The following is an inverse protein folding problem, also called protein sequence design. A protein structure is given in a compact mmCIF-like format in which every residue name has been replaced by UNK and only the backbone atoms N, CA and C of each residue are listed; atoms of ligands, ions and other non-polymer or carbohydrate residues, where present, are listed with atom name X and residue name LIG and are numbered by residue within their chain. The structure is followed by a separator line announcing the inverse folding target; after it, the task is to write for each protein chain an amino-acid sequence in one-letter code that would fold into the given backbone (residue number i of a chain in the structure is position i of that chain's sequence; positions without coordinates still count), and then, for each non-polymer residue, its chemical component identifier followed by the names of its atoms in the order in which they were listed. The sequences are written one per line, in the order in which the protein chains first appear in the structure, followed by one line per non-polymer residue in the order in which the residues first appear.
data_IF_504425206903
#
_entry.id   IF_504425206903
#
_cell.length_a   1.000
_cell.length_b   1.000
_cell.length_c   1.000
_cell.angle_alpha   90.00
_cell.angle_beta   90.00
_cell.angle_gamma   90.00
#
_symmetry.space_group_name_H-M   'P 1'
#
loop_
_entity.id
_entity.type
_entity.pdbx_description
1 polymer ?
#
# COMPACT_ATOMS: atom_id res chain seq x y z
N UNK A 1 -10.07 15.92 -4.57
CA UNK A 1 -9.67 14.66 -4.43
C UNK A 1 -8.43 14.64 -5.37
N UNK A 2 -7.55 14.63 -4.23
CA UNK A 2 -5.61 14.17 -5.11
C UNK A 2 -5.91 12.92 -6.19
N UNK A 3 -6.71 11.94 -5.92
CA UNK A 3 -6.72 11.14 -6.64
C UNK A 3 -7.26 11.42 -8.37
N UNK A 4 -7.87 12.21 -8.55
CA UNK A 4 -8.83 12.80 -9.72
C UNK A 4 -7.40 13.71 -10.11
N UNK A 5 -6.55 14.31 -9.40
CA UNK A 5 -5.81 15.98 -10.14
C UNK A 5 -4.38 14.48 -10.45
N UNK A 6 -4.04 13.43 -10.31
CA UNK A 6 -2.83 13.01 -10.33
C UNK A 6 -3.34 11.97 -11.59
N UNK A 7 -5.00 11.40 -11.95
CA UNK A 7 -5.20 11.08 -13.21
C UNK A 7 -5.01 11.89 -14.51
N UNK A 8 -5.43 13.38 -14.12
CA UNK A 8 -4.91 14.62 -15.02
C UNK A 8 -3.12 14.45 -15.55
N UNK A 9 -2.44 14.57 -14.58
CA UNK A 9 -1.02 14.20 -15.10
C UNK A 9 -1.01 12.68 -15.87
N UNK A 10 -0.11 13.48 -17.42
CA UNK A 10 0.36 12.53 -17.82
C UNK A 10 1.36 11.34 -17.36
N UNK A 11 2.41 11.98 -16.42
CA UNK A 11 3.61 10.88 -15.87
C UNK A 11 3.30 11.37 -14.65
N UNK A 12 3.29 9.70 -13.59
CA UNK A 12 3.41 10.22 -12.47
C UNK A 12 5.22 9.72 -11.96
N UNK A 13 5.60 10.74 -12.90
CA UNK A 13 6.87 10.92 -12.23
C UNK A 13 7.28 11.13 -10.42
N UNK A 14 7.74 9.94 -10.17
CA UNK A 14 8.03 10.09 -8.72
C UNK A 14 7.11 8.15 -8.08
N UNK A 15 5.75 8.30 -8.84
CA UNK A 15 5.43 7.20 -8.07
C UNK A 15 5.66 6.33 -7.87
N UNK A 16 5.80 4.98 -6.89
CA UNK A 16 6.65 4.15 -7.06
C UNK A 16 6.34 3.09 -5.43
N UNK A 17 6.28 1.87 -5.88
CA UNK A 17 6.57 1.28 -4.53
C UNK A 17 8.10 1.15 -4.22
N UNK A 18 8.55 0.86 -3.21
CA UNK A 18 9.90 1.10 -2.50
C UNK A 18 9.93 0.19 -1.04
N UNK A 19 9.11 -0.14 -0.90
CA UNK A 19 8.85 -1.41 0.63
C UNK A 19 8.23 -2.26 0.44
N UNK A 20 8.22 -3.97 0.63
CA UNK A 20 7.71 -4.65 0.23
C UNK A 20 7.79 -5.65 1.14
N UNK A 21 6.53 -6.61 2.19
CA UNK A 21 6.78 -6.89 3.67
C UNK A 21 5.54 -8.26 2.83
N UNK A 22 6.25 -9.70 3.17
CA UNK A 22 5.49 -10.93 3.02
C UNK A 22 4.29 -10.95 4.18
N UNK A 23 4.05 -11.88 4.27
CA UNK A 23 3.34 -12.52 5.46
C UNK A 23 4.38 -12.82 6.63
N UNK A 24 5.98 -13.74 6.38
CA UNK A 24 6.15 -13.97 7.03
C UNK A 24 5.59 -15.44 7.94
N UNK A 25 5.87 -15.81 9.11
CA UNK A 25 4.55 -16.77 9.55
C UNK A 25 3.85 -15.65 10.92
N UNK A 26 3.38 -14.88 10.63
CA UNK A 26 2.52 -13.73 11.27
C UNK A 26 1.02 -14.46 11.05
N UNK A 27 0.77 -14.29 9.39
CA UNK A 27 -0.26 -14.24 8.76
C UNK A 27 -0.35 -15.45 7.66
N UNK A 28 -1.91 -16.22 7.87
CA UNK A 28 -1.90 -17.17 6.86
C UNK A 28 -2.32 -16.66 5.40
N UNK A 29 -2.65 -17.58 4.61
CA UNK A 29 -3.01 -17.30 3.50
C UNK A 29 -3.81 -16.28 2.71
N UNK A 30 -4.81 -16.51 3.83
CA UNK A 30 -5.91 -15.62 4.02
C UNK A 30 -6.00 -14.08 3.77
N UNK A 31 -4.84 -13.67 5.07
CA UNK A 31 -4.29 -12.71 5.65
C UNK A 31 -4.80 -12.51 6.73
N UNK A 32 -5.37 -13.61 7.80
CA UNK A 32 -5.65 -13.56 9.24
C UNK A 32 -4.54 -13.79 10.25
N UNK A 33 -4.34 -13.17 10.89
CA UNK A 33 -2.78 -13.02 12.01
C UNK A 33 -3.08 -14.49 12.45
N UNK A 34 -2.03 -15.38 12.82
CA UNK A 34 -1.99 -16.04 13.36
C UNK A 34 -1.80 -16.38 15.04
N UNK A 35 -2.64 -16.62 15.80
CA UNK A 35 -3.08 -16.50 16.79
C UNK A 35 -1.59 -16.37 18.03
N UNK A 36 -1.09 -15.61 18.94
CA UNK A 36 -0.07 -15.51 19.79
C UNK A 36 1.59 -15.28 19.00
N UNK A 37 1.15 -14.54 17.58
CA UNK A 37 2.23 -14.08 16.71
C UNK A 37 2.11 -12.56 16.77
N UNK A 38 3.68 -11.69 17.04
CA UNK A 38 3.92 -10.42 17.02
C UNK A 38 2.94 -9.91 15.09
N UNK A 39 2.09 -8.74 15.46
CA UNK A 39 1.78 -7.66 14.44
C UNK A 39 3.24 -7.11 13.40
N UNK A 40 4.19 -7.75 13.66
CA UNK A 40 5.30 -6.87 12.67
C UNK A 40 6.41 -6.80 13.64
N UNK A 41 7.74 -6.39 12.77
CA UNK A 41 8.08 -7.16 11.32
C UNK A 41 8.00 -8.53 10.96
N UNK A 42 7.05 -9.11 9.89
CA UNK A 42 7.02 -8.13 8.38
C UNK A 42 5.28 -7.49 8.90
N UNK A 43 5.09 -6.68 8.69
CA UNK A 43 3.73 -6.10 8.59
C UNK A 43 2.80 -6.94 7.14
N UNK A 44 3.34 -7.56 6.28
CA UNK A 44 2.48 -7.87 5.48
C UNK A 44 1.83 -6.89 4.74
N UNK A 45 2.77 -6.10 3.74
CA UNK A 45 2.24 -4.99 3.17
C UNK A 45 3.15 -4.34 1.88
N UNK A 46 2.51 -3.34 1.04
CA UNK A 46 3.42 -2.91 0.01
C UNK A 46 3.11 -1.55 -0.01
N UNK A 47 4.43 -1.02 -0.05
CA UNK A 47 4.30 0.61 0.31
C UNK A 47 5.13 1.36 -0.71
N UNK A 48 4.48 2.28 -0.87
CA UNK A 48 4.97 3.41 -2.15
C UNK A 48 4.51 4.73 -1.86
N UNK A 49 4.41 5.42 -2.99
CA UNK A 49 4.57 7.14 -3.05
C UNK A 49 2.97 7.13 -3.96
N UNK A 50 2.67 8.41 -3.92
CA UNK A 50 1.51 8.26 -4.97
C UNK A 50 2.19 9.79 -5.56
N UNK A 51 3.54 10.62 -5.69
CA UNK A 51 3.65 11.49 -5.79
C UNK A 51 3.99 11.96 -7.57
N UNK A 52 3.41 12.67 -8.08
CA UNK A 52 3.46 13.48 -9.22
C UNK A 52 4.01 14.58 -9.57
N UNK A 53 5.42 14.72 -10.01
CA UNK A 53 6.07 15.54 -10.30
C UNK A 53 5.08 17.15 -11.22
N UNK A 54 5.36 18.21 -10.22
CA UNK A 54 4.02 19.26 -11.16
C UNK A 54 2.89 19.25 -10.41
N UNK A 55 2.34 18.61 -9.80
CA UNK A 55 1.09 18.16 -8.57
C UNK A 55 1.28 18.26 -7.26
N UNK A 56 0.82 19.51 -6.70
CA UNK A 56 1.22 19.80 -5.05
C UNK A 56 0.26 19.20 -4.66
N UNK A 57 1.16 18.22 -3.86
CA UNK A 57 0.53 17.43 -2.46
C UNK A 57 -0.27 18.11 -1.22
N UNK A 58 -1.25 18.00 -1.59
CA UNK A 58 -1.73 19.14 -0.04
C UNK A 58 -2.30 17.72 0.77
N UNK A 59 -2.18 18.14 2.05
CA UNK A 59 -2.29 17.00 3.42
C UNK A 59 -3.68 16.06 3.04
N UNK A 60 -3.99 15.09 2.78
CA UNK A 60 -5.35 14.65 2.96
C UNK A 60 -6.20 14.35 4.16
N UNK A 61 -7.10 15.12 4.15
CA UNK A 61 -7.72 15.16 5.50
C UNK A 61 -8.05 13.66 5.94
N UNK A 62 -8.33 13.59 7.53
CA UNK A 62 -8.39 12.33 7.91
C UNK A 62 -9.90 11.56 7.65
N UNK A 63 -9.94 10.75 6.87
CA UNK A 63 -11.23 9.82 6.79
C UNK A 63 -10.85 8.31 7.52
N UNK A 64 -11.45 8.68 8.95
CA UNK A 64 -11.20 7.60 9.66
C UNK A 64 -12.20 6.80 9.33
N UNK A 65 -11.98 5.58 8.25
CA UNK A 65 -12.82 4.68 8.04
C UNK A 65 -12.18 3.27 7.66
N UNK A 66 -12.71 2.04 7.37
CA UNK A 66 -13.08 1.02 8.09
C UNK A 66 -11.81 -0.07 8.20
N UNK A 67 -11.54 -0.45 9.23
CA UNK A 67 -10.73 -1.94 9.83
C UNK A 67 -9.97 -2.43 8.52
N UNK A 68 -8.47 -2.08 8.73
CA UNK A 68 -7.76 -2.41 7.33
C UNK A 68 -7.82 -3.80 6.99
N UNK A 69 -8.27 -4.36 5.73
CA UNK A 69 -8.51 -5.68 5.47
C UNK A 69 -7.60 -5.94 3.88
N UNK A 70 -7.32 -7.40 3.68
CA UNK A 70 -6.49 -7.54 2.43
C UNK A 70 -6.98 -7.23 1.34
N UNK A 71 -6.27 -6.24 0.49
CA UNK A 71 -6.56 -5.26 -0.39
C UNK A 71 -7.06 -3.94 -0.40
N UNK A 72 -6.99 -4.05 0.59
CA UNK A 72 -6.95 -2.44 1.33
C UNK A 72 -6.04 -1.30 1.01
N UNK A 73 -6.11 -0.34 0.58
CA UNK A 73 -5.63 0.56 -0.42
C UNK A 73 -5.73 1.85 0.80
N UNK A 74 -4.74 2.41 1.43
CA UNK A 74 -4.66 3.44 2.60
C UNK A 74 -3.23 4.60 2.56
N UNK A 75 -3.82 5.23 3.00
CA UNK A 75 -2.60 6.74 2.89
C UNK A 75 -1.54 6.29 4.14
N UNK A 76 -0.81 6.65 4.48
CA UNK A 76 0.15 7.10 5.39
C UNK A 76 -0.19 8.10 5.70
N UNK A 77 -0.37 8.33 7.53
CA UNK A 77 -0.27 9.76 7.54
C UNK A 77 -1.35 10.34 6.32
N UNK A 78 -1.05 11.87 6.21
CA UNK A 78 -1.94 12.74 5.10
C UNK A 78 -1.18 12.44 3.64
N UNK A 79 -0.33 11.18 3.46
CA UNK A 79 0.29 11.29 1.83
C UNK A 79 1.21 12.24 1.85
N UNK A 80 1.70 11.83 0.52
CA UNK A 80 1.42 11.04 -0.21
C UNK A 80 1.87 9.56 -0.29
N UNK A 81 2.59 9.47 0.73
CA UNK A 81 2.64 7.91 1.09
C UNK A 81 1.62 7.00 1.39
N UNK A 82 1.44 5.45 0.61
CA UNK A 82 0.68 4.84 1.02
C UNK A 82 0.91 3.46 0.75
N UNK A 83 0.27 2.37 1.18
CA UNK A 83 0.17 0.88 1.25
C UNK A 83 -0.86 0.36 0.66
N UNK A 84 -0.71 -0.96 0.32
CA UNK A 84 -1.73 -1.99 -0.15
C UNK A 84 -1.40 -3.21 1.21
N UNK A 85 -2.26 -3.35 1.68
CA UNK A 85 -2.45 -4.15 2.94
C UNK A 85 -2.55 -5.93 2.06
N UNK A 86 -1.46 -6.65 2.71
CA UNK A 86 -1.55 -7.76 2.40
C UNK A 86 -2.51 -9.09 3.02
N UNK A 87 -2.95 -8.40 4.35
CA UNK A 87 -3.56 -9.35 5.65
C UNK A 87 -4.58 -8.43 6.43
N UNK A 88 -4.84 -9.03 7.08
CA UNK A 88 -6.28 -7.95 8.02
C UNK A 88 -5.86 -7.90 9.09
N UNK A 89 -5.38 -6.59 8.92
CA UNK A 89 -5.16 -5.50 10.83
C UNK A 89 -6.17 -4.62 11.51
N UNK A 90 -6.44 -5.74 12.10
CA UNK A 90 -7.77 -5.46 13.57
C UNK A 90 -7.27 -4.38 14.42
N UNK A 91 -5.63 -4.39 14.49
CA UNK A 91 -5.15 -3.29 14.98
C UNK A 91 -5.14 -1.64 14.14
N UNK A 92 -5.07 -1.87 13.52
CA UNK A 92 -4.88 -0.55 13.35
C UNK A 92 -6.60 -0.17 12.72
N UNK A 93 -7.45 -0.63 13.34
CA UNK A 93 -8.52 0.17 13.29
C UNK A 93 -8.84 1.31 13.56
N UNK A 94 -9.21 2.76 12.50
CA UNK A 94 -9.59 3.97 12.83
C UNK A 94 -7.83 4.60 12.64
N UNK A 95 -6.76 4.16 12.10
CA UNK A 95 -5.48 4.71 12.21
C UNK A 95 -5.10 5.30 10.63
N UNK A 96 -5.75 4.61 9.90
CA UNK A 96 -5.55 5.11 8.18
C UNK A 96 -6.90 5.69 7.77
N UNK A 97 -6.76 6.51 6.44
CA UNK A 97 -7.92 6.56 5.65
C UNK A 97 -7.93 5.66 4.44
N UNK A 98 -8.71 4.87 4.23
CA UNK A 98 -9.16 3.70 3.19
C UNK A 98 -9.76 4.44 2.14
N UNK A 99 -8.51 4.57 0.68
CA UNK A 99 -9.61 5.23 -0.68
C UNK A 99 -9.65 4.54 -1.25
N UNK A 100 -9.30 3.26 -1.65
CA UNK A 100 -9.48 2.13 -2.58
C UNK A 100 -9.04 0.49 -2.21
N UNK A 101 -9.14 -0.06 -2.94
CA UNK A 101 -9.01 -1.87 -2.93
C UNK A 101 -8.66 -2.38 -4.44
N UNK A 102 -7.73 -3.14 -4.02
CA UNK A 102 -7.42 -3.94 -4.91
C UNK A 102 -8.23 -5.22 -5.76
N UNK A 103 -8.88 -5.19 -6.65
CA UNK A 103 -9.82 -6.25 -7.46
C UNK A 103 -9.28 -7.80 -6.99
N UNK A 104 -9.97 -7.84 -6.88
CA UNK A 104 -9.69 -9.83 -6.48
C UNK A 104 -8.90 -10.62 -7.19
N UNK A 105 -8.90 -10.34 -8.39
CA UNK A 105 -8.20 -11.22 -9.20
C UNK A 105 -6.82 -10.37 -9.11
N UNK A 106 -6.33 -9.29 -9.37
CA UNK A 106 -5.39 -8.69 -9.25
C UNK A 106 -4.35 -8.97 -7.81
N UNK A 107 -5.29 -9.21 -6.87
CA UNK A 107 -4.37 -9.37 -5.57
C UNK A 107 -3.20 -10.34 -5.70
N UNK A 108 -2.74 -11.69 -6.46
CA UNK A 108 -1.51 -12.33 -6.73
C UNK A 108 -0.79 -11.07 -7.92
N UNK A 109 -0.74 -10.39 -8.18
CA UNK A 109 0.17 -9.65 -8.36
C UNK A 109 0.91 -8.56 -7.29
N UNK A 110 -0.07 -8.17 -6.51
CA UNK A 110 0.48 -7.43 -5.51
C UNK A 110 1.38 -8.66 -4.38
N UNK A 111 0.62 -9.75 -4.41
CA UNK A 111 1.50 -10.56 -3.24
C UNK A 111 3.17 -11.06 -4.38
N UNK A 112 2.91 -11.06 -5.61
CA UNK A 112 4.41 -11.09 -6.53
C UNK A 112 4.95 -10.25 -6.13
N UNK A 113 4.54 -8.90 -5.85
CA UNK A 113 5.64 -7.60 -5.35
C UNK A 113 6.12 -7.71 -4.05
N UNK A 114 5.52 -8.62 -3.26
CA UNK A 114 5.83 -8.58 -2.01
C UNK A 114 7.01 -9.82 -2.02
N UNK A 115 7.53 -10.66 -2.71
CA UNK A 115 8.42 -11.36 -2.98
C UNK A 115 9.51 -11.10 -3.84
N UNK A 116 9.52 -9.78 -3.97
CA UNK A 116 11.01 -9.31 -4.93
C UNK A 116 12.24 -9.14 -4.04
N UNK A 117 13.15 -8.86 -4.08
CA UNK A 117 14.27 -9.02 -3.27
C UNK A 117 14.47 -7.74 -2.80
N UNK A 118 14.70 -8.10 -1.66
CA UNK A 118 14.73 -6.54 -0.31
C UNK A 118 15.76 -6.54 -0.07
N UNK A 119 16.28 -5.49 0.13
CA UNK A 119 17.29 -5.03 1.63
C UNK A 119 16.71 -4.59 2.71
N UNK A 120 17.38 -5.01 4.38
CA UNK A 120 16.63 -4.61 5.51
C UNK A 120 17.42 -2.71 5.65
N UNK A 121 16.29 -2.57 6.01
CA UNK A 121 16.13 -0.74 6.58
C UNK A 121 16.09 -0.60 7.73
N UNK A 122 15.91 0.30 8.92
CA UNK A 122 15.50 0.39 10.02
C UNK A 122 15.46 2.35 9.99
N UNK A 123 13.66 2.22 9.92
CA UNK A 123 13.23 3.49 9.96
C UNK A 123 12.61 3.55 11.67
N UNK A 124 12.99 4.71 12.16
CA UNK A 124 12.30 5.12 13.93
C UNK A 124 12.89 4.20 14.45
N UNK A 125 13.74 3.75 14.46
CA UNK A 125 14.09 1.89 15.65
C UNK A 125 13.16 0.36 14.90
N UNK A 126 12.72 0.97 13.87
CA UNK A 126 11.81 -0.75 13.15
C UNK A 126 12.28 -0.95 12.43
N UNK A 127 12.54 -2.30 12.06
CA UNK A 127 13.14 -3.05 10.69
C UNK A 127 12.26 -3.37 9.89
N UNK A 128 12.58 -2.90 8.76
CA UNK A 128 11.96 -2.91 7.52
C UNK A 128 12.75 -3.82 5.94
N UNK A 129 11.57 -3.88 5.20
CA UNK A 129 12.47 -4.55 4.16
C UNK A 129 12.05 -3.65 2.64
N UNK A 130 12.96 -2.62 2.53
CA UNK A 130 12.88 -2.35 1.25
C UNK A 130 13.28 -2.48 -0.12
N UNK A 131 12.67 -2.86 -0.83
CA UNK A 131 13.00 -3.15 -2.50
C UNK A 131 14.36 -2.83 -3.27
N UNK A 132 14.78 -3.75 -3.35
CA UNK A 132 16.41 -3.24 -3.98
C UNK A 132 16.20 -2.53 -5.36
N UNK A 133 15.22 -2.97 -6.32
CA UNK A 133 14.91 -2.16 -7.04
C UNK A 133 12.79 -1.41 -6.89
N UNK A 134 13.15 -0.41 -7.01
CA UNK A 134 11.37 0.33 -6.84
C UNK A 134 10.82 -0.03 -8.39
N UNK A 135 9.75 -0.69 -7.61
CA UNK A 135 8.53 -0.83 -9.02
C UNK A 135 7.76 0.27 -8.92
N UNK A 136 7.99 0.80 -10.58
CA UNK A 136 7.34 1.98 -10.69
C UNK A 136 5.84 1.90 -10.85
N UNK A 137 4.95 2.58 -10.74
CA UNK A 137 3.75 2.27 -10.98
C UNK A 137 3.09 3.90 -11.87
N UNK A 138 1.95 3.49 -12.61
CA UNK A 138 0.92 3.85 -13.26
C UNK A 138 -0.40 4.42 -12.86
N UNK A 139 -1.10 5.16 -12.64
CA UNK A 139 -2.05 5.67 -12.25
C UNK A 139 -2.88 6.25 -13.58
N UNK A 140 -4.08 5.46 -14.12
CA UNK A 140 -4.66 5.28 -15.23
C UNK A 140 -6.05 5.59 -14.79
N UNK A 141 -7.54 6.19 -15.68
CA UNK A 141 -8.62 5.82 -15.55
C UNK A 141 -8.79 4.53 -16.60
N UNK A 142 -9.73 4.13 -15.72
CA UNK A 142 -10.24 2.71 -16.70
C UNK A 142 -11.17 2.90 -17.55
N UNK A 143 -11.49 2.86 -19.06
CA UNK A 143 -12.65 2.92 -19.63
C UNK A 143 -13.74 1.62 -19.21
N UNK A 144 -14.58 1.59 -18.68
CA UNK A 144 -15.57 0.12 -18.50
C UNK A 144 -16.48 0.32 -19.46
N UNK A 145 -16.40 -0.31 -20.39
CA UNK A 145 -17.15 -0.26 -22.00
C UNK A 145 -18.70 -0.52 -21.20
N UNK A 146 -19.09 -0.21 -21.29
CA UNK A 146 -20.46 -0.20 -20.61
C UNK A 146 -21.32 -1.34 -21.73
N UNK A 147 -21.07 -2.53 -21.01
CA UNK A 147 -21.59 -3.40 -21.47
C UNK A 147 -23.76 -3.42 -21.99
#
# INVERSE_FOLDING_TARGET
MYILELLSSRHCAGCRFYRAEGRGEVWDSQGNHIKDASFGPPYALVQGTLEAQGVAFNDIPDEFCPTITRGSVAWIESGPEFFISLSNHREWTNTYTVFGSVVAEDMEIVERIAQLPTKPDVWNGVSVSVLEKHVPLKVRRIEIARS
#
